data_IF_893621116581
#
_entry.id   IF_893621116581
#
_cell.length_a   1.000
_cell.length_b   1.000
_cell.length_c   1.000
_cell.angle_alpha   90.00
_cell.angle_beta   90.00
_cell.angle_gamma   90.00
#
_symmetry.space_group_name_H-M   'P 1'
#
loop_
_entity.id
_entity.type
_entity.pdbx_description
1 polymer ?
#
# COMPACT_ATOMS: atom_id res chain seq x y z
N UNK A 1 -10.44 16.72 7.30
CA UNK A 1 -10.68 16.09 5.63
C UNK A 1 -9.09 16.03 5.24
N UNK A 2 -7.97 17.25 5.32
CA UNK A 2 -6.73 17.10 4.71
C UNK A 2 -5.80 16.00 5.05
N UNK A 3 -5.98 15.47 6.64
CA UNK A 3 -5.20 14.23 7.09
C UNK A 3 -5.90 12.75 7.00
N UNK A 4 -6.82 12.73 6.24
CA UNK A 4 -7.45 11.92 5.26
C UNK A 4 -6.85 11.67 3.93
N UNK A 5 -6.54 12.41 3.43
CA UNK A 5 -6.34 12.81 1.96
C UNK A 5 -4.20 12.39 2.38
N UNK A 6 -3.79 12.82 3.39
CA UNK A 6 -2.42 12.36 3.99
C UNK A 6 -2.20 11.26 4.32
N UNK A 7 -2.89 10.23 5.05
CA UNK A 7 -2.79 9.05 5.08
C UNK A 7 -3.09 8.05 3.55
N UNK A 8 -4.00 8.64 2.75
CA UNK A 8 -3.91 7.98 1.20
C UNK A 8 -2.77 8.18 0.24
N UNK A 9 -2.25 9.49 0.38
CA UNK A 9 -0.47 9.93 -0.28
C UNK A 9 0.56 8.98 0.58
N UNK A 10 0.48 8.94 1.63
CA UNK A 10 1.68 8.47 2.37
C UNK A 10 1.54 6.53 2.16
N UNK A 11 -0.02 6.35 1.81
CA UNK A 11 -0.39 4.79 1.35
C UNK A 11 0.09 4.96 -0.08
N UNK A 12 0.27 5.69 -0.82
CA UNK A 12 0.40 5.98 -2.49
C UNK A 12 2.63 5.69 -1.95
N UNK A 13 2.70 6.37 -1.28
CA UNK A 13 4.35 6.56 -1.19
C UNK A 13 4.91 5.12 -0.70
N UNK A 14 4.43 4.30 0.03
CA UNK A 14 4.74 3.93 1.20
C UNK A 14 4.67 2.61 0.31
N UNK A 15 3.52 2.41 -0.76
CA UNK A 15 3.58 1.05 -1.86
C UNK A 15 4.50 1.11 -2.33
N UNK A 16 5.28 2.14 -3.38
CA UNK A 16 6.16 2.17 -3.94
C UNK A 16 7.95 1.69 -3.40
N UNK A 17 7.72 1.86 -2.04
CA UNK A 17 9.14 1.50 -1.40
C UNK A 17 8.33 0.32 -1.03
N UNK A 18 7.57 -0.51 -0.82
CA UNK A 18 7.20 -1.56 -0.69
C UNK A 18 7.45 -2.01 -1.66
N UNK A 19 6.71 -1.87 -2.77
CA UNK A 19 6.80 -2.90 -4.24
C UNK A 19 8.48 -2.93 -4.79
N UNK A 20 9.41 -1.82 -4.47
CA UNK A 20 10.41 -2.07 -4.75
C UNK A 20 11.13 -2.73 -3.75
N UNK A 21 11.04 -3.16 -2.37
CA UNK A 21 11.86 -3.67 -1.82
C UNK A 21 11.24 -5.80 -1.90
N UNK A 22 9.58 -5.36 -2.46
CA UNK A 22 9.47 -6.78 -2.35
C UNK A 22 8.62 -7.64 -3.81
N UNK A 23 8.73 -6.66 -5.00
CA UNK A 23 8.87 -6.77 -6.22
C UNK A 23 7.04 -7.24 -6.63
N UNK A 24 6.88 -8.17 -8.02
CA UNK A 24 5.29 -8.18 -8.57
C UNK A 24 4.87 -9.76 -7.13
N UNK A 25 4.70 -9.21 -6.11
CA UNK A 25 4.65 -10.85 -5.49
C UNK A 25 3.29 -11.40 -5.51
N UNK A 26 2.33 -9.95 -5.32
CA UNK A 26 0.40 -10.51 -5.30
C UNK A 26 0.23 -10.92 -6.94
N UNK A 27 -0.41 -11.94 -6.71
CA UNK A 27 -1.15 -12.77 -5.81
C UNK A 27 -0.39 -13.60 -5.34
N UNK A 28 -0.61 -13.83 -3.93
CA UNK A 28 0.42 -14.55 -3.09
C UNK A 28 -0.25 -16.35 -3.21
N UNK A 29 1.28 -16.95 -3.64
CA UNK A 29 0.87 -18.20 -3.78
C UNK A 29 0.23 -18.68 -5.13
N UNK A 30 0.68 -18.11 -6.00
CA UNK A 30 0.34 -18.10 -7.75
C UNK A 30 1.71 -17.66 -8.50
N UNK A 31 1.61 -18.74 -9.51
CA UNK A 31 2.87 -18.79 -10.50
C UNK A 31 2.76 -17.24 -11.26
N UNK A 32 1.26 -17.07 -11.60
CA UNK A 32 1.01 -15.81 -12.58
C UNK A 32 1.14 -15.14 -11.79
N UNK A 33 1.88 -14.00 -11.51
CA UNK A 33 1.76 -12.43 -10.68
C UNK A 33 1.13 -11.63 -11.56
N UNK A 34 0.57 -10.36 -10.68
CA UNK A 34 -0.41 -9.36 -11.08
C UNK A 34 1.05 -8.53 -11.54
N UNK A 35 0.36 -8.02 -12.86
CA UNK A 35 1.27 -6.75 -13.15
C UNK A 35 1.88 -5.65 -12.15
N UNK A 36 2.51 -4.86 -12.53
CA UNK A 36 3.24 -4.27 -11.03
C UNK A 36 2.40 -3.05 -10.76
N UNK A 37 1.17 -2.58 -11.90
CA UNK A 37 0.41 -1.61 -11.10
C UNK A 37 -0.44 -2.10 -10.22
N UNK A 38 -1.06 -3.10 -10.26
CA UNK A 38 -2.04 -4.01 -9.25
C UNK A 38 -1.27 -4.64 -8.35
N UNK A 39 0.37 -4.31 -8.37
CA UNK A 39 0.69 -4.34 -7.26
C UNK A 39 1.01 -3.82 -6.45
N UNK A 40 0.91 -2.45 -7.05
CA UNK A 40 1.10 -0.99 -6.23
C UNK A 40 0.21 -0.80 -5.59
N UNK A 41 -1.48 -0.66 -6.77
CA UNK A 41 -2.53 -0.60 -5.90
C UNK A 41 -2.41 -1.80 -4.64
N UNK A 42 -2.70 -2.87 -4.86
CA UNK A 42 -2.72 -4.02 -3.76
C UNK A 42 -2.31 -3.45 -2.63
N UNK A 43 -0.86 -3.02 -2.61
CA UNK A 43 0.03 -2.75 -1.30
C UNK A 43 -0.40 -1.29 -0.72
N UNK A 44 -1.04 -0.36 -1.71
CA UNK A 44 -1.35 0.55 -0.92
C UNK A 44 -2.43 0.40 0.07
N UNK A 45 -3.91 -0.65 -1.21
CA UNK A 45 -4.35 -0.58 -0.20
C UNK A 45 -4.75 -1.23 1.29
N UNK A 46 -3.44 -2.23 1.17
CA UNK A 46 -2.90 -3.20 2.67
C UNK A 46 -1.89 -1.95 3.76
N UNK A 47 -1.62 -1.05 3.01
CA UNK A 47 -0.81 -0.01 3.58
C UNK A 47 -2.10 1.12 4.24
N UNK A 48 -3.39 1.25 3.14
CA UNK A 48 -4.01 2.34 4.16
C UNK A 48 -4.22 1.67 5.44
N UNK A 49 -5.01 0.97 5.63
CA UNK A 49 -5.59 0.32 6.93
C UNK A 49 -4.61 0.49 7.97
N UNK A 50 -2.97 0.51 8.56
CA UNK A 50 -2.31 0.62 9.31
C UNK A 50 -1.92 2.20 9.06
N UNK A 51 -1.75 2.95 8.37
CA UNK A 51 -1.66 4.28 8.22
C UNK A 51 -2.72 5.51 8.14
N UNK A 52 -4.01 4.58 8.27
CA UNK A 52 -4.78 5.34 8.54
C UNK A 52 -5.34 5.91 9.84
N UNK A 53 -4.71 3.84 11.03
CA UNK A 53 -4.97 3.80 11.93
C UNK A 53 -4.36 4.41 12.91
N UNK A 54 -2.94 4.73 12.52
CA UNK A 54 -1.80 5.28 13.10
C UNK A 54 -2.17 6.48 13.24
N UNK A 55 -2.70 7.37 12.30
CA UNK A 55 -2.93 8.67 12.03
C UNK A 55 -4.35 9.31 12.97
N UNK A 56 -5.09 8.51 13.13
CA UNK A 56 -6.29 9.15 13.81
C UNK A 56 -6.22 8.16 14.67
N UNK A 57 -5.83 7.02 15.54
CA UNK A 57 -6.46 6.10 16.42
C UNK A 57 -5.11 6.48 17.78
N UNK A 58 -3.86 6.16 17.35
CA UNK A 58 -2.64 6.09 17.90
C UNK A 58 -1.48 7.27 18.31
N UNK A 59 -1.65 8.27 17.11
CA UNK A 59 -0.79 9.66 17.46
C UNK A 59 -1.97 10.46 17.96
#
# INVERSE_FOLDING_TARGET
MGLIILSVLLSLLFSTILWMAAGNLLPLGKEKKWPGIFNLAGYALILLIPIYSTIFFVS
#
